data_IF_341475439409
#
_entry.id   IF_341475439409
#
_cell.length_a   1.000
_cell.length_b   1.000
_cell.length_c   1.000
_cell.angle_alpha   90.00
_cell.angle_beta   90.00
_cell.angle_gamma   90.00
#
_symmetry.space_group_name_H-M   'P 1'
#
loop_
_entity.id
_entity.type
_entity.pdbx_description
1 polymer ?
#
# COMPACT_ATOMS: atom_id res chain seq x y z
N UNK A 1 -0.01 -32.99 -1.46
CA UNK A 1 0.97 -33.97 -1.18
C UNK A 1 2.39 -33.45 -2.72
N UNK A 2 1.50 -32.97 -3.49
CA UNK A 2 2.54 -32.94 -4.84
C UNK A 2 3.59 -31.50 -5.11
N UNK A 3 2.65 -30.71 -4.45
CA UNK A 3 3.25 -29.01 -4.39
C UNK A 3 4.27 -28.85 -4.01
N UNK A 4 4.70 -29.44 -2.53
CA UNK A 4 5.90 -29.19 -1.84
C UNK A 4 7.11 -30.06 -2.85
N UNK A 5 7.30 -30.88 -2.92
CA UNK A 5 8.23 -31.78 -4.10
C UNK A 5 9.23 -30.60 -4.92
N UNK A 6 7.35 -30.16 -5.82
CA UNK A 6 7.88 -28.91 -7.04
C UNK A 6 8.77 -27.97 -6.41
N UNK A 7 8.38 -27.48 -5.50
CA UNK A 7 9.35 -26.15 -4.87
C UNK A 7 10.55 -26.31 -4.45
N UNK A 8 10.36 -27.78 -3.72
CA UNK A 8 12.22 -28.32 -4.01
C UNK A 8 13.07 -28.16 -4.92
N UNK A 9 12.15 -29.21 -6.09
CA UNK A 9 12.98 -29.03 -7.41
C UNK A 9 13.19 -27.91 -7.63
N UNK A 10 12.64 -26.74 -7.84
CA UNK A 10 12.54 -25.62 -8.61
C UNK A 10 13.56 -24.81 -7.65
N UNK A 11 13.69 -24.87 -6.52
CA UNK A 11 15.15 -24.06 -5.76
C UNK A 11 16.32 -25.12 -5.88
N UNK A 12 16.33 -26.40 -5.52
CA UNK A 12 17.53 -27.00 -6.52
C UNK A 12 18.37 -26.43 -7.81
N UNK A 13 17.08 -26.13 -8.49
CA UNK A 13 17.53 -26.09 -10.38
C UNK A 13 18.46 -24.33 -10.38
N UNK A 14 17.55 -23.42 -9.65
CA UNK A 14 18.11 -22.12 -9.33
C UNK A 14 19.48 -22.01 -8.63
N UNK A 15 19.52 -22.69 -7.38
CA UNK A 15 20.97 -22.74 -7.04
C UNK A 15 22.11 -23.50 -8.26
N UNK A 16 21.90 -24.60 -8.22
CA UNK A 16 22.70 -25.26 -9.65
C UNK A 16 23.16 -23.74 -10.76
N UNK A 17 21.75 -23.16 -11.49
CA UNK A 17 21.76 -22.48 -12.31
C UNK A 17 23.13 -20.67 -11.65
N UNK A 18 23.11 -20.39 -10.35
CA UNK A 18 23.41 -19.11 -10.23
C UNK A 18 24.99 -19.98 -9.92
N UNK A 19 25.34 -20.85 -9.61
CA UNK A 19 26.81 -21.79 -9.88
C UNK A 19 27.27 -22.20 -11.17
N UNK A 20 26.65 -21.97 -12.49
CA UNK A 20 27.20 -22.66 -13.87
C UNK A 20 27.33 -21.23 -14.12
N UNK A 21 26.92 -19.98 -13.63
CA UNK A 21 27.05 -18.07 -14.59
C UNK A 21 28.69 -17.73 -13.96
N UNK A 22 28.99 -18.28 -13.22
CA UNK A 22 30.79 -17.83 -13.15
C UNK A 22 30.86 -16.47 -12.25
N UNK A 23 30.21 -15.69 -11.44
CA UNK A 23 29.78 -14.29 -11.63
C UNK A 23 31.05 -14.23 -10.03
N UNK A 24 32.60 -14.55 -10.36
CA UNK A 24 33.16 -13.50 -9.59
C UNK A 24 34.23 -12.03 -10.74
N UNK A 25 33.66 -11.29 -10.36
CA UNK A 25 34.12 -9.93 -10.23
C UNK A 25 34.42 -9.48 -12.53
N UNK A 26 35.07 -8.00 -12.29
CA UNK A 26 34.49 -6.99 -11.12
C UNK A 26 34.17 -5.30 -12.00
N UNK A 27 33.84 -4.67 -11.30
CA UNK A 27 33.64 -3.38 -11.60
C UNK A 27 34.62 -2.27 -11.38
N UNK A 28 35.17 -2.07 -12.65
CA UNK A 28 36.15 -0.64 -12.89
C UNK A 28 35.83 0.52 -13.05
N UNK A 29 35.65 1.35 -12.65
CA UNK A 29 35.28 2.36 -12.97
C UNK A 29 34.07 3.23 -12.96
N UNK A 30 33.11 3.28 -11.80
CA UNK A 30 32.21 4.27 -11.27
C UNK A 30 32.39 4.70 -10.12
N UNK A 31 32.88 6.17 -9.70
CA UNK A 31 33.04 6.83 -8.47
C UNK A 31 32.02 6.20 -7.07
N UNK A 32 32.24 5.98 -5.96
CA UNK A 32 31.23 6.20 -4.61
C UNK A 32 31.19 7.02 -4.41
N UNK A 33 29.91 7.25 -3.78
CA UNK A 33 29.75 8.40 -2.44
C UNK A 33 30.80 7.71 -1.41
N UNK A 34 30.65 8.73 -0.75
CA UNK A 34 31.58 8.18 1.04
C UNK A 34 30.49 7.59 1.72
N UNK A 35 31.05 6.21 1.75
CA UNK A 35 29.99 5.40 2.43
C UNK A 35 30.54 5.96 4.18
N UNK A 36 29.51 6.00 5.03
CA UNK A 36 29.74 6.21 6.32
C UNK A 36 30.66 5.18 6.71
N UNK A 37 31.55 6.04 7.84
CA UNK A 37 32.92 5.06 8.10
C UNK A 37 32.47 4.00 8.95
N UNK A 38 31.93 2.61 9.17
CA UNK A 38 32.03 1.81 9.98
C UNK A 38 32.81 0.66 9.81
N UNK A 39 34.00 1.10 10.90
CA UNK A 39 34.60 -0.48 10.65
C UNK A 39 34.05 -0.97 11.75
N UNK A 40 33.97 -2.40 11.14
CA UNK A 40 33.26 -3.18 12.09
C UNK A 40 34.37 -3.90 12.80
N UNK A 41 33.70 -3.65 14.49
CA UNK A 41 34.37 -4.44 15.89
C UNK A 41 33.65 -4.99 16.10
N UNK A 42 34.00 -6.51 16.07
CA UNK A 42 33.06 -7.56 16.14
C UNK A 42 32.70 -7.63 17.44
N UNK A 43 31.21 -7.44 17.39
CA UNK A 43 30.75 -8.09 18.55
C UNK A 43 29.78 -7.05 19.43
N UNK A 44 29.23 -6.09 19.27
CA UNK A 44 28.37 -5.22 19.83
C UNK A 44 26.92 -5.44 19.03
N UNK A 45 25.72 -6.27 19.98
CA UNK A 45 24.18 -6.07 19.57
C UNK A 45 24.00 -4.27 19.52
N UNK A 46 23.34 -3.80 17.99
CA UNK A 46 23.48 -2.99 18.44
C UNK A 46 22.11 -2.59 19.31
N UNK A 47 22.55 -1.17 20.19
CA UNK A 47 21.58 -0.49 21.32
C UNK A 47 22.51 -0.39 22.16
N UNK A 48 22.17 -0.57 23.60
CA UNK A 48 22.05 -0.41 25.17
C UNK A 48 21.08 -1.00 25.75
N UNK A 49 21.59 -0.90 27.23
CA UNK A 49 20.62 -1.63 28.27
C UNK A 49 20.09 -0.60 28.91
N UNK A 50 18.84 -0.33 29.14
CA UNK A 50 17.92 0.06 29.97
C UNK A 50 17.14 0.15 30.98
N UNK A 51 18.00 0.27 32.30
CA UNK A 51 17.61 -0.23 33.09
C UNK A 51 16.09 0.40 33.69
N UNK A 52 15.16 -0.60 34.18
CA UNK A 52 13.55 -0.58 34.40
C UNK A 52 13.43 -1.19 35.58
N UNK A 53 12.24 -0.77 36.30
CA UNK A 53 11.38 -1.22 37.48
C UNK A 53 11.01 -3.62 37.27
N UNK A 54 11.65 -3.70 36.21
CA UNK A 54 11.47 -5.46 35.94
C UNK A 54 12.65 -5.30 35.41
N UNK A 55 14.11 -4.75 35.52
CA UNK A 55 15.00 -5.43 35.08
C UNK A 55 15.40 -4.43 33.46
N UNK A 56 17.17 -4.74 33.15
CA UNK A 56 17.34 -4.02 32.03
C UNK A 56 16.28 -4.50 30.91
N UNK A 57 16.36 -4.16 29.95
CA UNK A 57 15.99 -3.92 28.78
C UNK A 57 16.65 -3.21 27.37
N UNK A 58 16.90 -4.08 26.14
CA UNK A 58 17.92 -4.08 25.43
C UNK A 58 17.25 -2.92 24.13
N UNK A 59 17.67 -1.56 24.25
CA UNK A 59 17.24 -0.47 23.21
C UNK A 59 18.08 0.16 22.59
N UNK A 60 18.05 -0.13 21.18
CA UNK A 60 18.44 1.32 19.98
C UNK A 60 17.53 1.77 19.55
N UNK A 61 18.38 3.50 19.86
CA UNK A 61 17.56 4.38 19.72
C UNK A 61 18.63 5.29 18.17
N UNK A 62 17.71 5.49 17.07
CA UNK A 62 18.11 6.25 15.99
C UNK A 62 17.30 7.10 15.78
N UNK A 63 17.81 8.62 15.70
CA UNK A 63 17.40 10.05 15.63
C UNK A 63 17.71 10.11 14.23
N UNK A 64 16.51 11.16 13.85
CA UNK A 64 16.69 11.83 11.98
C UNK A 64 16.06 12.96 12.42
N UNK A 65 17.32 14.41 12.57
CA UNK A 65 16.96 15.45 12.72
C UNK A 65 15.80 15.58 11.27
N UNK A 66 14.88 16.86 11.78
CA UNK A 66 14.32 16.52 10.63
C UNK A 66 14.34 17.88 9.48
N UNK A 67 16.05 18.34 9.68
CA UNK A 67 16.51 19.56 8.73
C UNK A 67 17.41 18.66 7.84
N UNK A 68 18.12 17.69 8.46
CA UNK A 68 19.02 16.80 7.58
C UNK A 68 17.64 15.71 7.01
N UNK A 69 16.74 15.45 7.36
CA UNK A 69 15.33 14.17 6.66
C UNK A 69 14.31 15.50 6.40
N UNK A 70 14.58 16.32 5.64
CA UNK A 70 12.77 17.21 5.40
C UNK A 70 11.91 16.27 4.71
N UNK A 71 12.16 15.04 4.43
CA UNK A 71 11.26 13.68 3.35
C UNK A 71 10.60 13.15 4.78
N UNK A 72 11.08 13.23 5.60
CA UNK A 72 10.41 12.72 7.23
C UNK A 72 9.32 14.22 7.91
N UNK A 73 9.83 14.77 7.53
CA UNK A 73 8.57 15.93 7.91
C UNK A 73 7.66 16.27 6.94
N UNK A 74 7.42 15.35 5.56
CA UNK A 74 6.57 15.60 5.03
C UNK A 74 4.81 14.69 5.32
N UNK A 75 5.00 14.05 6.14
CA UNK A 75 4.30 13.63 6.78
C UNK A 75 3.68 14.12 7.90
N UNK A 76 4.37 15.26 8.62
CA UNK A 76 3.31 16.09 9.15
C UNK A 76 2.59 17.14 9.17
N UNK A 77 2.50 17.19 7.78
CA UNK A 77 1.39 17.95 6.65
C UNK A 77 0.21 17.45 6.42
N UNK A 78 -0.04 15.87 6.39
CA UNK A 78 -1.26 15.62 6.37
C UNK A 78 -2.03 15.93 7.50
N UNK A 79 -3.32 16.07 6.58
CA UNK A 79 -4.43 16.96 7.05
C UNK A 79 -5.40 15.38 7.77
N UNK A 80 -6.19 15.46 9.14
CA UNK A 80 -6.30 14.20 9.45
C UNK A 80 -7.41 13.94 8.70
N UNK A 81 -8.77 14.56 7.79
CA UNK A 81 -9.32 14.56 7.16
C UNK A 81 -8.79 13.25 5.92
N UNK A 82 -7.81 14.08 5.66
CA UNK A 82 -7.27 12.77 3.67
C UNK A 82 -6.45 11.96 4.64
N UNK A 83 -6.35 11.56 5.62
CA UNK A 83 -5.60 10.27 6.33
C UNK A 83 -7.41 9.48 6.66
N UNK A 84 -8.59 9.86 7.05
CA UNK A 84 -10.02 9.31 6.98
C UNK A 84 -10.30 9.08 5.40
N UNK A 85 -10.27 10.19 4.40
CA UNK A 85 -10.32 9.69 3.24
C UNK A 85 -9.62 8.27 2.65
N UNK A 86 -8.05 8.45 3.07
CA UNK A 86 -6.80 7.58 2.12
C UNK A 86 -7.19 6.27 3.08
N UNK A 87 -7.84 6.02 4.38
CA UNK A 87 -7.73 4.91 4.78
C UNK A 87 -9.47 4.31 4.38
N UNK A 88 -9.93 5.10 4.57
CA UNK A 88 -11.14 5.07 4.27
C UNK A 88 -11.99 4.42 5.22
N UNK A 89 -11.61 5.24 7.01
CA UNK A 89 -11.86 5.13 8.24
C UNK A 89 -12.14 6.25 9.11
N UNK A 90 -13.02 6.81 9.18
CA UNK A 90 -13.50 8.46 9.90
C UNK A 90 -13.02 8.15 11.27
N UNK A 91 -12.78 7.71 12.07
CA UNK A 91 -11.59 6.91 13.03
C UNK A 91 -10.05 7.76 12.80
N UNK A 92 -9.95 8.14 11.74
CA UNK A 92 -8.51 8.18 11.63
C UNK A 92 -8.47 9.71 11.11
N UNK A 93 -9.61 10.96 11.39
CA UNK A 93 -9.78 12.29 11.52
C UNK A 93 -9.26 12.55 12.77
N UNK A 94 -9.05 11.29 13.66
CA UNK A 94 -8.44 11.45 15.17
C UNK A 94 -6.94 11.50 15.37
N UNK A 95 -6.51 10.98 14.35
CA UNK A 95 -5.37 10.60 14.23
C UNK A 95 -4.57 11.82 14.18
N UNK A 96 -3.39 12.33 15.13
CA UNK A 96 -2.95 13.46 14.93
C UNK A 96 -0.94 13.35 14.12
N UNK A 97 -0.84 13.67 13.14
CA UNK A 97 0.25 13.22 12.62
C UNK A 97 1.64 13.22 13.23
N UNK A 98 1.39 14.15 14.17
CA UNK A 98 2.53 15.13 15.01
C UNK A 98 2.62 14.02 16.38
N UNK A 99 1.18 12.54 16.69
CA UNK A 99 1.35 12.18 17.75
C UNK A 99 1.25 10.47 17.15
N UNK A 100 1.68 10.24 15.74
CA UNK A 100 1.22 9.01 15.43
C UNK A 100 2.64 7.95 15.70
N UNK A 101 2.23 6.50 16.03
CA UNK A 101 3.27 5.68 16.38
C UNK A 101 3.24 4.94 14.96
N UNK A 102 4.55 4.84 14.41
CA UNK A 102 4.80 3.82 13.52
C UNK A 102 5.21 2.71 13.83
N UNK A 103 4.85 1.64 13.78
CA UNK A 103 4.95 0.54 14.44
C UNK A 103 5.14 -0.50 13.51
N UNK A 104 6.25 -1.43 13.28
CA UNK A 104 6.70 -3.25 12.59
C UNK A 104 7.41 -3.93 13.87
N UNK A 105 7.06 -5.03 13.61
CA UNK A 105 7.62 -6.01 14.73
C UNK A 105 8.20 -7.13 14.63
N UNK A 106 9.06 -7.74 14.53
CA UNK A 106 9.80 -8.76 14.53
C UNK A 106 9.51 -10.09 15.73
N UNK A 107 9.60 -11.37 15.13
CA UNK A 107 8.38 -12.12 15.70
C UNK A 107 9.47 -13.79 15.56
N UNK A 108 9.17 -14.54 16.73
CA UNK A 108 10.21 -16.16 16.87
C UNK A 108 9.39 -17.10 15.63
N UNK A 109 8.26 -16.63 15.12
CA UNK A 109 7.31 -17.40 14.03
C UNK A 109 6.45 -16.93 13.52
N UNK A 110 5.04 -16.78 12.90
CA UNK A 110 4.57 -16.35 11.64
C UNK A 110 2.62 -16.95 12.46
N UNK A 111 2.81 -17.24 13.51
CA UNK A 111 1.74 -17.99 13.91
C UNK A 111 1.15 -16.72 15.11
N UNK A 112 -0.55 -16.28 15.24
CA UNK A 112 -0.61 -15.69 16.63
C UNK A 112 -1.19 -16.25 17.33
N UNK A 113 -0.41 -17.14 17.77
CA UNK A 113 -0.31 -18.09 19.16
C UNK A 113 0.14 -17.49 20.19
N UNK A 114 0.17 -18.28 21.73
CA UNK A 114 0.60 -17.62 22.19
C UNK A 114 2.25 -17.96 22.61
N UNK A 115 2.50 -18.93 21.68
CA UNK A 115 4.31 -19.37 22.00
C UNK A 115 4.92 -18.47 21.12
N UNK A 116 4.43 -17.70 20.18
CA UNK A 116 5.22 -16.47 19.49
C UNK A 116 5.48 -14.98 20.28
N UNK A 117 6.80 -14.80 20.36
CA UNK A 117 7.48 -14.02 20.89
C UNK A 117 7.62 -12.44 19.61
N UNK A 118 7.11 -11.25 20.17
CA UNK A 118 7.69 -10.03 19.70
C UNK A 118 9.03 -9.58 19.86
N UNK A 119 9.96 -10.35 19.61
CA UNK A 119 11.41 -10.16 20.10
C UNK A 119 11.78 -9.07 19.81
N UNK A 120 11.62 -8.38 18.77
CA UNK A 120 11.86 -6.86 18.46
C UNK A 120 10.47 -6.11 18.36
N UNK A 121 10.24 -4.89 18.94
CA UNK A 121 9.03 -3.52 18.44
C UNK A 121 10.28 -2.91 18.06
N UNK A 122 9.18 -2.35 17.20
CA UNK A 122 10.14 -1.01 16.63
C UNK A 122 9.06 -0.07 16.36
N UNK A 123 9.41 1.28 16.91
CA UNK A 123 8.63 2.26 17.23
C UNK A 123 9.21 3.78 16.60
N UNK A 124 8.58 4.27 15.58
CA UNK A 124 8.68 5.61 15.32
C UNK A 124 8.01 6.47 15.67
N UNK A 125 8.65 7.53 16.46
CA UNK A 125 7.76 8.65 16.53
C UNK A 125 8.52 10.59 16.30
N UNK A 126 7.31 11.27 16.36
CA UNK A 126 8.08 12.43 16.14
C UNK A 126 8.75 13.52 17.59
N UNK A 127 9.67 13.92 17.66
CA UNK A 127 9.81 14.65 18.91
C UNK A 127 10.19 15.65 18.60
N UNK A 128 8.89 16.92 18.74
CA UNK A 128 9.27 18.51 18.50
C UNK A 128 9.34 19.12 19.59
N UNK A 129 9.95 20.22 19.23
CA UNK A 129 10.29 21.53 20.45
C UNK A 129 10.00 20.65 21.83
N UNK A 130 11.18 19.41 21.94
CA UNK A 130 11.28 19.01 23.46
C UNK A 130 12.59 18.95 23.75
N UNK A 131 13.13 19.97 24.75
CA UNK A 131 13.99 19.73 25.48
C UNK A 131 14.22 18.35 26.01
N UNK A 132 15.16 17.84 25.67
CA UNK A 132 15.81 16.33 26.27
C UNK A 132 16.42 16.70 27.56
N UNK A 133 16.18 16.43 28.77
CA UNK A 133 17.19 16.28 29.85
C UNK A 133 18.48 15.76 30.13
N UNK A 134 18.62 15.17 28.94
CA UNK A 134 19.65 14.29 29.32
C UNK A 134 20.83 14.14 27.56
N UNK A 135 20.06 14.71 26.58
CA UNK A 135 21.25 15.17 25.55
C UNK A 135 21.93 16.56 25.68
N UNK A 136 23.39 16.33 26.26
CA UNK A 136 24.12 17.64 25.97
C UNK A 136 24.12 18.59 24.37
N UNK A 137 23.80 19.68 24.33
CA UNK A 137 24.19 20.34 22.83
C UNK A 137 23.48 20.31 21.61
N UNK A 138 22.98 18.75 21.53
CA UNK A 138 22.17 18.41 20.56
C UNK A 138 20.46 18.76 20.65
N UNK A 139 20.41 19.51 21.87
CA UNK A 139 18.59 18.97 22.24
C UNK A 139 17.74 20.30 21.75
N UNK A 140 17.96 20.85 21.00
CA UNK A 140 16.80 22.07 20.64
C UNK A 140 16.04 21.30 19.04
N UNK A 141 16.68 20.27 18.37
CA UNK A 141 15.98 20.04 17.26
C UNK A 141 15.04 18.77 17.02
N UNK A 142 13.99 19.22 15.88
CA UNK A 142 13.27 18.70 15.91
C UNK A 142 13.26 17.13 14.90
N UNK A 143 12.95 15.52 15.78
CA UNK A 143 13.28 14.74 15.62
C UNK A 143 12.23 13.87 14.84
N UNK A 144 12.48 12.91 13.29
CA UNK A 144 11.84 11.79 13.66
C UNK A 144 12.99 10.18 14.26
N UNK A 145 12.41 9.83 15.47
CA UNK A 145 13.30 8.74 16.65
C UNK A 145 12.24 7.33 16.84
N UNK A 146 13.71 6.68 15.90
CA UNK A 146 12.95 5.35 15.83
C UNK A 146 13.70 4.40 17.31
N UNK A 147 12.29 4.01 17.88
CA UNK A 147 13.63 3.26 18.70
C UNK A 147 13.22 1.51 18.69
N UNK A 148 14.08 0.79 18.98
CA UNK A 148 13.99 -0.65 18.51
C UNK A 148 14.04 -1.37 20.10
N UNK A 149 12.86 -2.16 20.23
CA UNK A 149 13.04 -2.40 21.59
C UNK A 149 13.44 -4.22 21.55
N UNK A 150 14.29 -4.47 21.28
CA UNK A 150 14.90 -5.73 21.41
C UNK A 150 14.99 -6.92 22.68
N UNK A 151 14.64 -7.79 22.35
CA UNK A 151 14.86 -8.97 23.58
C UNK A 151 15.78 -9.96 23.36
N UNK A 152 17.04 -9.72 24.70
CA UNK A 152 18.04 -10.96 24.57
C UNK A 152 17.65 -12.34 24.62
N UNK A 153 16.69 -12.09 25.77
CA UNK A 153 16.12 -13.27 25.87
C UNK A 153 14.76 -13.19 26.46
N UNK A 154 13.64 -14.19 26.80
CA UNK A 154 12.03 -14.23 26.72
C UNK A 154 12.24 -13.47 27.96
N UNK A 155 12.65 -14.00 29.33
CA UNK A 155 12.89 -12.72 31.17
C UNK A 155 12.84 -11.51 30.67
N UNK A 156 12.96 -10.55 29.64
CA UNK A 156 13.17 -9.14 29.43
C UNK A 156 12.07 -8.46 28.59
N UNK A 157 11.22 -9.58 28.07
CA UNK A 157 9.29 -9.26 27.89
C UNK A 157 8.75 -8.20 28.72
N UNK A 158 8.77 -8.64 29.78
CA UNK A 158 7.94 -6.94 31.15
C UNK A 158 8.73 -5.97 30.94
N UNK A 159 10.66 -6.21 30.65
CA UNK A 159 11.41 -4.51 30.35
C UNK A 159 10.95 -4.01 29.33
N UNK A 160 10.80 -5.43 28.07
CA UNK A 160 10.45 -4.68 27.02
C UNK A 160 9.37 -3.76 26.59
N UNK A 161 7.86 -4.60 26.94
CA UNK A 161 7.06 -4.08 27.23
C UNK A 161 6.69 -2.85 28.22
N UNK A 162 7.32 -2.29 29.44
CA UNK A 162 7.29 -1.81 29.60
C UNK A 162 7.67 -0.51 29.01
N UNK A 163 8.54 -0.17 28.60
CA UNK A 163 9.37 0.99 27.62
C UNK A 163 8.61 1.02 26.51
N UNK A 164 8.06 0.10 25.72
CA UNK A 164 7.00 -0.25 24.81
C UNK A 164 5.85 0.94 25.37
N UNK A 165 5.43 0.57 26.30
CA UNK A 165 4.41 1.18 26.80
C UNK A 165 4.66 2.95 27.17
N UNK A 166 6.12 3.40 27.78
CA UNK A 166 6.23 4.85 27.95
C UNK A 166 6.31 5.27 26.52
N UNK A 167 7.12 4.79 25.04
CA UNK A 167 6.47 5.45 24.22
C UNK A 167 6.05 5.60 23.32
N UNK A 168 4.97 4.83 23.91
CA UNK A 168 3.34 5.37 23.03
C UNK A 168 2.14 5.69 23.69
N UNK A 169 3.07 6.29 25.34
CA UNK A 169 2.06 7.08 25.85
C UNK A 169 1.49 8.63 25.36
N UNK A 170 2.47 9.73 25.12
CA UNK A 170 2.22 10.29 23.97
C UNK A 170 1.48 10.11 22.62
N UNK A 171 1.45 8.78 22.02
CA UNK A 171 0.46 9.52 21.11
C UNK A 171 -0.70 8.73 20.61
N UNK A 172 -1.15 9.47 19.77
CA UNK A 172 -2.78 9.18 19.71
C UNK A 172 -3.09 8.43 18.47
N UNK A 173 -2.50 7.99 18.24
CA UNK A 173 -2.72 6.77 16.79
C UNK A 173 -1.70 5.29 16.00
N UNK A 174 -1.93 5.13 15.53
CA UNK A 174 -0.48 4.06 15.19
C UNK A 174 -0.85 4.01 13.45
N UNK A 175 0.43 4.00 12.73
CA UNK A 175 0.78 4.02 11.85
C UNK A 175 1.62 2.76 11.72
N UNK A 176 0.97 1.46 10.64
CA UNK A 176 1.90 0.01 10.31
C UNK A 176 1.35 -0.09 8.82
N UNK A 177 2.20 -0.98 8.63
CA UNK A 177 2.00 -1.89 7.54
C UNK A 177 2.25 -3.46 7.49
N UNK A 178 0.29 -3.42 7.07
CA UNK A 178 -0.06 -4.63 7.45
C UNK A 178 0.10 -5.51 8.92
N UNK A 179 0.31 -4.27 9.77
CA UNK A 179 -0.37 -4.66 11.21
C UNK A 179 -0.73 -4.59 11.77
N UNK A 180 -2.25 -4.16 11.37
CA UNK A 180 -3.89 -4.32 11.84
C UNK A 180 -3.87 -5.70 11.92
N UNK A 181 -3.35 -6.47 11.04
CA UNK A 181 -4.19 -7.45 10.81
C UNK A 181 -2.87 -9.10 11.49
N UNK A 182 -1.65 -8.10 11.78
CA UNK A 182 -0.31 -9.23 12.22
C UNK A 182 0.27 -8.75 13.14
N UNK A 183 0.97 -7.33 13.56
CA UNK A 183 1.87 -6.81 14.35
C UNK A 183 0.87 -6.67 15.60
N UNK A 184 0.01 -5.72 15.42
CA UNK A 184 -0.80 -5.34 16.48
C UNK A 184 -1.20 -6.35 17.23
N UNK A 185 -2.33 -7.29 17.10
CA UNK A 185 -2.83 -8.28 17.68
C UNK A 185 -1.58 -9.60 18.37
N UNK A 186 -0.45 -9.22 17.95
CA UNK A 186 0.92 -10.05 18.73
C UNK A 186 0.99 -9.04 20.01
N UNK A 187 1.04 -7.79 19.63
CA UNK A 187 2.04 -6.56 20.90
C UNK A 187 0.45 -6.87 21.55
N UNK A 188 -0.70 -6.90 21.62
CA UNK A 188 -1.81 -6.87 22.30
C UNK A 188 -1.65 -8.10 22.94
N UNK A 189 -1.20 -9.20 22.81
CA UNK A 189 -1.48 -10.32 23.33
C UNK A 189 -0.42 -10.59 24.13
N UNK A 190 1.42 -10.23 23.89
CA UNK A 190 1.93 -10.11 24.97
C UNK A 190 1.65 -9.29 26.44
N UNK A 191 0.93 -7.56 26.06
CA UNK A 191 0.49 -7.00 26.98
C UNK A 191 -0.25 -7.88 27.75
N UNK A 192 -1.44 -8.37 27.58
CA UNK A 192 -2.40 -9.57 27.97
C UNK A 192 -2.13 -10.52 28.57
N UNK A 193 -1.14 -11.07 28.14
CA UNK A 193 -0.51 -12.39 28.39
C UNK A 193 0.79 -11.73 30.28
N UNK A 194 1.20 -10.71 29.75
CA UNK A 194 2.13 -9.88 31.06
C UNK A 194 1.28 -9.17 31.97
N UNK A 195 -0.36 -9.23 31.82
CA UNK A 195 -1.51 -8.74 32.84
C UNK A 195 -0.84 -7.07 32.84
N UNK A 196 -0.72 -6.39 31.56
CA UNK A 196 -0.75 -4.82 31.37
C UNK A 196 -1.29 -4.69 30.42
N UNK A 197 -2.59 -3.31 30.97
CA UNK A 197 -3.21 -2.95 30.30
C UNK A 197 -2.40 -2.54 28.57
N UNK A 198 -3.21 -3.16 27.15
CA UNK A 198 -2.45 -2.85 26.31
C UNK A 198 -2.41 -1.12 26.08
N UNK A 199 -1.23 -0.79 25.46
CA UNK A 199 -1.48 0.97 25.14
C UNK A 199 -2.60 1.55 24.12
N UNK A 200 -2.67 2.44 23.84
CA UNK A 200 -3.60 3.10 23.08
C UNK A 200 -4.99 2.13 22.26
N UNK A 201 -5.72 1.32 22.87
CA UNK A 201 -6.76 1.00 23.20
C UNK A 201 -7.90 1.48 22.56
N UNK A 202 -8.50 0.75 21.00
CA UNK A 202 -9.09 1.49 20.65
C UNK A 202 -8.88 2.94 19.27
N UNK A 203 -7.35 3.23 19.68
CA UNK A 203 -6.49 4.20 19.08
C UNK A 203 -7.13 4.11 17.39
N UNK A 204 -7.14 5.60 16.67
CA UNK A 204 -7.18 5.50 15.09
C UNK A 204 -6.10 4.42 14.64
N UNK A 205 -5.82 3.55 13.84
CA UNK A 205 -4.90 2.85 12.92
C UNK A 205 -4.94 2.76 11.65
N UNK A 206 -3.88 3.94 11.23
CA UNK A 206 -3.63 3.64 9.52
C UNK A 206 -3.17 2.45 9.05
N UNK A 207 -3.63 1.45 8.74
CA UNK A 207 -3.09 0.26 8.67
C UNK A 207 -2.25 0.64 6.22
N UNK A 208 -0.88 0.62 6.14
CA UNK A 208 -0.96 1.63 4.82
C UNK A 208 -1.13 0.10 3.73
N UNK A 209 -0.86 -0.95 3.91
CA UNK A 209 -1.21 -1.99 3.07
C UNK A 209 -2.49 -1.95 1.98
N UNK A 210 -3.56 -1.85 2.59
CA UNK A 210 -5.12 -1.65 2.01
C UNK A 210 -5.16 -0.33 1.08
N UNK A 211 -4.96 0.80 1.51
CA UNK A 211 -4.19 2.11 0.55
C UNK A 211 -3.48 1.92 -0.44
N UNK A 212 -2.14 0.88 -0.11
CA UNK A 212 -1.35 0.63 -0.96
C UNK A 212 -1.79 -0.09 -2.19
N UNK A 213 -2.47 -0.92 -1.88
CA UNK A 213 -3.23 -1.97 -3.09
C UNK A 213 -4.49 -1.52 -3.55
N UNK A 214 -5.09 -0.65 -2.92
CA UNK A 214 -5.98 0.06 -3.52
C UNK A 214 -5.69 1.19 -4.81
N UNK A 215 -4.16 1.70 -5.26
CA UNK A 215 -3.16 2.54 -5.75
C UNK A 215 -2.53 2.11 -6.61
N UNK A 216 -1.44 0.91 -6.01
CA UNK A 216 -0.81 0.08 -7.27
C UNK A 216 -1.27 -1.43 -7.72
N UNK A 217 -1.79 -1.99 -6.87
CA UNK A 217 -2.11 -3.11 -7.35
C UNK A 217 -2.73 -2.99 -8.89
N UNK A 218 -2.42 -3.96 -9.84
CA UNK A 218 -2.68 -4.02 -11.49
C UNK A 218 -1.31 -3.12 -12.03
N UNK A 219 -0.79 -1.83 -11.59
CA UNK A 219 0.63 -1.40 -11.63
C UNK A 219 1.70 -2.08 -11.35
N UNK A 220 1.91 -2.23 -10.13
CA UNK A 220 3.13 -3.14 -9.56
C UNK A 220 2.79 -4.85 -9.77
N UNK A 221 4.06 -5.69 -9.43
CA UNK A 221 3.88 -6.91 -9.40
C UNK A 221 3.74 -7.14 -8.02
N UNK A 222 3.91 -6.46 -6.74
CA UNK A 222 3.95 -7.10 -5.42
C UNK A 222 3.75 -5.04 -5.03
N UNK A 223 2.81 -5.46 -3.74
CA UNK A 223 2.18 -4.50 -2.89
C UNK A 223 3.22 -4.50 -1.43
N UNK A 224 4.44 -5.59 -1.19
CA UNK A 224 5.17 -5.73 -0.10
C UNK A 224 5.75 -4.28 -0.33
N UNK A 225 6.49 -4.10 1.34
CA UNK A 225 6.81 -2.82 1.26
C UNK A 225 8.22 -2.48 0.65
N UNK A 226 9.06 -3.34 0.58
CA UNK A 226 10.32 -3.43 -0.14
C UNK A 226 10.13 -3.40 -1.92
N UNK A 227 9.10 -3.40 -2.31
CA UNK A 227 8.13 -3.33 -3.52
C UNK A 227 8.06 -1.77 -3.49
N UNK A 228 7.33 -1.52 -2.98
CA UNK A 228 7.03 0.13 -3.34
C UNK A 228 7.57 1.22 -2.86
N UNK A 229 9.14 0.81 -1.81
CA UNK A 229 10.23 1.40 -1.72
C UNK A 229 10.83 1.59 -2.47
N UNK A 230 11.29 0.52 -3.63
CA UNK A 230 11.88 0.58 -5.13
C UNK A 230 10.98 1.31 -5.97
N UNK A 231 9.96 1.22 -6.12
CA UNK A 231 9.50 1.36 -7.32
C UNK A 231 8.14 3.09 -6.97
N UNK A 232 8.25 3.09 -5.81
CA UNK A 232 7.50 4.71 -5.29
C UNK A 232 8.07 5.38 -5.17
N UNK A 233 9.26 5.34 -3.89
CA UNK A 233 9.82 5.58 -3.21
C UNK A 233 11.27 6.52 -3.70
N UNK A 234 11.99 5.69 -4.59
CA UNK A 234 13.10 5.37 -5.36
C UNK A 234 14.00 4.78 -4.17
N UNK A 235 13.63 4.27 -3.06
CA UNK A 235 14.31 3.38 -2.18
C UNK A 235 15.11 2.21 -1.97
N UNK A 236 16.60 2.18 -2.48
CA UNK A 236 17.16 1.01 -2.96
C UNK A 236 17.57 0.40 -1.73
N UNK A 237 17.01 -0.69 -1.00
CA UNK A 237 17.81 -1.67 0.39
C UNK A 237 19.23 -1.54 0.02
N UNK A 238 20.04 -1.53 0.47
CA UNK A 238 21.42 -1.56 1.03
C UNK A 238 21.33 -3.43 0.92
N UNK A 239 22.94 -3.62 1.06
CA UNK A 239 23.42 -4.79 1.10
C UNK A 239 23.31 -5.41 2.19
N UNK A 240 23.05 -4.71 2.99
CA UNK A 240 23.26 -5.02 4.93
C UNK A 240 21.38 -5.53 4.85
N UNK A 241 20.30 -5.60 3.72
CA UNK A 241 19.30 -6.35 4.43
C UNK A 241 18.71 -7.97 4.44
N UNK A 242 18.31 -8.24 5.36
CA UNK A 242 17.99 -9.82 5.04
C UNK A 242 16.50 -10.35 4.91
N UNK A 243 16.39 -11.29 4.32
CA UNK A 243 15.23 -11.29 3.59
C UNK A 243 14.06 -12.00 4.59
N UNK A 244 13.06 -11.33 5.17
CA UNK A 244 12.05 -11.12 6.46
C UNK A 244 12.09 -13.08 6.60
N UNK A 245 11.94 -13.78 5.64
CA UNK A 245 11.40 -15.19 6.61
C UNK A 245 12.54 -15.78 7.05
N UNK A 246 13.73 -15.31 6.87
CA UNK A 246 15.46 -15.66 7.44
C UNK A 246 15.27 -14.65 9.24
N UNK A 247 14.72 -13.94 9.46
CA UNK A 247 15.03 -13.26 10.45
C UNK A 247 14.71 -14.40 11.78
N UNK A 248 13.05 -15.06 11.24
CA UNK A 248 13.04 -15.66 12.92
C UNK A 248 14.18 -17.14 13.74
N UNK A 249 15.35 -16.95 12.19
CA UNK A 249 16.19 -18.32 12.92
C UNK A 249 17.51 -17.55 12.70
N UNK A 250 17.77 -16.46 12.35
CA UNK A 250 18.64 -15.67 13.07
C UNK A 250 18.49 -15.19 14.52
N UNK A 251 17.40 -15.41 14.89
CA UNK A 251 17.23 -14.67 16.39
C UNK A 251 17.58 -16.13 17.37
N UNK A 252 17.12 -17.17 16.64
CA UNK A 252 16.74 -18.54 17.51
C UNK A 252 18.44 -18.32 17.20
N UNK A 253 19.37 -18.60 16.74
CA UNK A 253 20.69 -18.72 16.59
C UNK A 253 21.31 -17.93 17.26
N UNK A 254 21.24 -16.44 17.85
CA UNK A 254 21.36 -15.49 18.62
C UNK A 254 20.58 -16.12 19.76
N UNK A 255 20.15 -16.59 20.50
CA UNK A 255 19.25 -17.12 21.66
C UNK A 255 20.25 -18.31 22.27
N UNK A 256 20.34 -19.45 20.88
CA UNK A 256 21.07 -20.07 21.37
C UNK A 256 22.44 -20.14 21.90
N UNK A 257 23.08 -19.07 20.93
CA UNK A 257 24.78 -18.88 21.17
C UNK A 257 25.25 -17.79 22.08
N UNK A 258 24.48 -17.03 22.25
CA UNK A 258 24.93 -15.79 23.23
C UNK A 258 25.20 -14.73 21.96
N UNK A 259 26.00 -14.99 20.83
CA UNK A 259 26.67 -14.92 19.95
C UNK A 259 25.80 -13.36 19.14
N UNK A 260 25.85 -11.77 19.05
CA UNK A 260 26.11 -11.30 18.37
C UNK A 260 26.68 -11.70 16.85
N UNK A 261 25.87 -11.46 15.70
CA UNK A 261 26.31 -12.00 14.88
C UNK A 261 25.74 -10.31 13.62
N UNK A 262 26.95 -10.12 12.23
CA UNK A 262 26.40 -9.49 11.71
C UNK A 262 24.99 -9.21 10.75
N UNK A 263 24.62 -10.75 10.49
CA UNK A 263 23.03 -11.37 10.27
C UNK A 263 22.33 -10.34 11.46
N UNK A 264 22.54 -10.73 12.71
CA UNK A 264 21.68 -10.00 13.67
C UNK A 264 21.54 -8.33 13.47
N UNK A 265 22.84 -8.00 12.90
CA UNK A 265 22.79 -6.35 13.40
C UNK A 265 21.86 -5.73 11.49
N UNK A 266 21.96 -6.88 10.90
CA UNK A 266 21.14 -6.64 9.64
C UNK A 266 19.54 -6.71 9.99
N UNK A 267 19.05 -7.43 10.60
CA UNK A 267 17.73 -7.69 11.61
C UNK A 267 17.49 -6.48 12.29
N UNK A 268 18.15 -5.60 12.82
CA UNK A 268 17.61 -4.32 13.18
C UNK A 268 18.01 -3.20 12.26
N UNK A 269 18.60 -3.54 11.19
CA UNK A 269 18.58 -2.50 9.69
C UNK A 269 17.23 -2.56 9.20
N UNK A 270 16.78 -3.94 8.70
CA UNK A 270 15.57 -4.53 8.39
C UNK A 270 14.56 -3.47 9.01
N UNK A 271 14.43 -3.82 9.82
CA UNK A 271 13.25 -3.16 10.93
C UNK A 271 13.50 -1.57 10.94
N UNK A 272 14.68 -1.03 10.96
CA UNK A 272 14.85 0.43 10.81
C UNK A 272 14.64 1.25 9.57
N UNK A 273 14.52 0.42 8.54
CA UNK A 273 14.19 0.54 7.08
C UNK A 273 12.73 0.44 6.98
N UNK A 274 12.16 -0.62 7.38
CA UNK A 274 10.65 -0.34 7.07
C UNK A 274 9.70 0.57 8.32
N UNK A 275 10.52 0.89 9.75
CA UNK A 275 9.64 1.79 10.12
C UNK A 275 9.41 3.64 9.48
N UNK A 276 11.03 3.56 9.38
CA UNK A 276 11.44 5.18 8.38
C UNK A 276 10.94 5.13 6.57
N UNK A 277 10.44 3.72 6.33
CA UNK A 277 9.76 4.16 4.89
C UNK A 277 7.92 3.93 5.08
N UNK A 278 7.77 4.08 6.42
CA UNK A 278 6.56 4.05 6.42
C UNK A 278 5.82 5.76 6.57
N UNK A 279 6.22 6.64 6.87
CA UNK A 279 5.62 8.32 7.08
C UNK A 279 5.88 8.52 5.69
N UNK A 280 6.91 8.26 4.76
CA UNK A 280 7.29 8.51 3.86
C UNK A 280 6.26 8.17 2.62
N UNK A 281 6.10 6.86 3.00
CA UNK A 281 5.19 6.03 2.04
C UNK A 281 3.91 6.37 2.30
N UNK A 282 3.40 7.08 3.59
CA UNK A 282 2.07 7.60 4.01
C UNK A 282 1.97 8.77 3.33
N UNK A 283 2.79 9.80 3.83
CA UNK A 283 2.72 11.25 2.80
C UNK A 283 2.82 10.94 1.80
N UNK A 284 3.50 10.23 0.61
CA UNK A 284 3.22 10.22 -0.98
C UNK A 284 2.05 9.83 -1.27
N UNK A 285 1.09 9.00 -0.71
CA UNK A 285 -0.37 8.45 -0.67
C UNK A 285 -1.23 9.62 -0.12
N UNK A 286 -1.36 9.92 1.03
CA UNK A 286 -2.39 11.19 1.85
C UNK A 286 -2.23 12.63 0.56
N UNK A 287 -0.92 13.12 0.07
CA UNK A 287 -1.16 14.02 -0.81
C UNK A 287 -1.99 14.15 -1.69
N UNK A 288 -3.03 12.62 -2.79
CA UNK A 288 -3.97 12.69 -3.64
C UNK A 288 -5.25 12.92 -2.89
N UNK A 289 -5.47 12.87 -1.60
CA UNK A 289 -6.47 12.25 -0.46
C UNK A 289 -6.59 14.25 0.07
N UNK A 290 -5.85 15.33 0.08
CA UNK A 290 -6.36 16.49 0.45
C UNK A 290 -7.56 16.83 -0.61
N UNK A 291 -8.29 17.82 0.06
CA UNK A 291 -9.40 18.58 0.01
C UNK A 291 -9.07 20.08 -0.48
N UNK A 292 -9.32 21.02 -1.71
CA UNK A 292 -9.55 20.44 -3.23
C UNK A 292 -8.40 19.43 -2.86
N UNK A 293 -9.01 18.50 -4.38
CA UNK A 293 -7.68 17.03 -4.54
C UNK A 293 -6.92 18.04 -5.99
N UNK A 294 -5.73 18.22 -5.68
CA UNK A 294 -4.62 18.68 -6.36
C UNK A 294 -4.87 18.12 -7.74
N UNK A 295 -5.91 18.38 -9.01
CA UNK A 295 -6.03 17.24 -10.03
C UNK A 295 -4.72 17.86 -10.54
N UNK A 296 -4.06 18.55 -10.85
CA UNK A 296 -2.74 18.72 -11.42
C UNK A 296 -1.80 17.72 -11.52
N UNK A 297 -1.72 16.73 -10.05
CA UNK A 297 -0.36 15.86 -9.20
C UNK A 297 -0.83 14.65 -10.30
N UNK A 298 -2.40 14.66 -11.29
CA UNK A 298 -3.21 13.37 -11.52
C UNK A 298 -1.86 13.44 -12.83
N UNK A 299 -0.91 14.65 -13.22
CA UNK A 299 -0.83 14.29 -14.76
C UNK A 299 1.07 13.56 -14.67
N UNK A 300 1.29 14.13 -13.25
CA UNK A 300 2.53 13.07 -12.96
C UNK A 300 2.27 11.40 -12.48
N UNK A 301 1.12 10.94 -12.33
CA UNK A 301 1.32 9.61 -12.34
C UNK A 301 0.99 8.78 -13.49
N UNK A 302 1.22 7.74 -13.44
CA UNK A 302 0.73 6.05 -14.56
C UNK A 302 -0.67 6.31 -14.64
N UNK A 303 -1.10 5.74 -15.94
CA UNK A 303 -2.56 6.07 -16.25
C UNK A 303 -3.19 5.05 -15.35
N UNK A 304 -2.53 3.80 -14.90
CA UNK A 304 -3.38 2.90 -14.06
C UNK A 304 -3.41 3.43 -12.55
N UNK A 305 -2.55 4.60 -12.17
CA UNK A 305 -2.78 4.83 -10.96
C UNK A 305 -3.70 6.19 -10.95
N UNK A 306 -3.88 6.48 -11.80
CA UNK A 306 -5.48 7.60 -12.05
C UNK A 306 -6.52 6.79 -11.99
N UNK A 307 -6.31 5.67 -12.70
CA UNK A 307 -7.35 5.18 -12.79
C UNK A 307 -8.09 4.33 -11.57
N UNK A 308 -7.09 3.35 -10.27
CA UNK A 308 -7.34 3.39 -9.11
C UNK A 308 -7.33 4.31 -8.70
N UNK A 309 -7.28 5.64 -8.70
CA UNK A 309 -7.39 6.87 -8.21
C UNK A 309 -8.95 7.56 -7.74
N UNK A 310 -9.13 7.09 -9.33
CA UNK A 310 -10.66 7.22 -9.80
C UNK A 310 -11.61 6.74 -9.14
N UNK A 311 -11.45 5.44 -9.26
CA UNK A 311 -12.24 3.93 -8.14
C UNK A 311 -12.02 4.46 -6.86
N UNK A 312 -11.01 4.90 -6.56
CA UNK A 312 -11.14 5.80 -4.78
C UNK A 312 -11.79 6.47 -4.15
N UNK A 313 -11.73 7.52 -5.33
CA UNK A 313 -12.46 8.85 -5.31
C UNK A 313 -13.85 8.55 -5.26
N UNK A 314 -14.49 7.70 -6.22
CA UNK A 314 -15.96 7.38 -6.65
C UNK A 314 -16.40 7.01 -5.63
N UNK A 315 -15.70 6.46 -4.58
CA UNK A 315 -16.46 5.44 -3.36
C UNK A 315 -15.98 6.36 -2.42
N UNK A 316 -15.42 7.27 -2.27
CA UNK A 316 -15.32 8.28 -1.15
C UNK A 316 -16.32 9.84 -1.74
N UNK A 317 -17.36 9.23 -2.77
CA UNK A 317 -18.34 10.07 -3.74
C UNK A 317 -17.53 11.65 -3.81
N UNK A 318 -16.54 11.99 -4.27
CA UNK A 318 -15.45 12.73 -4.81
C UNK A 318 -16.09 12.80 -6.45
N UNK A 319 -17.18 13.01 -6.84
CA UNK A 319 -17.12 12.24 -8.34
C UNK A 319 -16.40 13.45 -9.13
N UNK A 320 -16.18 14.63 -8.89
CA UNK A 320 -15.50 15.97 -9.75
C UNK A 320 -14.02 15.43 -9.81
N UNK A 321 -12.90 14.42 -8.62
CA UNK A 321 -11.82 14.27 -8.52
C UNK A 321 -11.97 12.42 -9.39
N UNK A 322 -13.30 11.96 -9.12
CA UNK A 322 -13.38 10.84 -9.51
C UNK A 322 -13.13 11.19 -11.04
N UNK A 323 -14.09 12.05 -11.86
CA UNK A 323 -14.20 12.04 -13.33
C UNK A 323 -12.43 12.69 -13.42
N UNK A 324 -11.55 13.86 -13.23
CA UNK A 324 -10.64 14.17 -13.47
C UNK A 324 -9.38 13.04 -13.72
N UNK A 325 -9.24 11.97 -12.77
CA UNK A 325 -8.80 10.94 -12.78
C UNK A 325 -9.53 10.21 -13.81
N UNK A 326 -10.40 9.87 -13.93
CA UNK A 326 -10.28 8.91 -15.49
C UNK A 326 -10.29 9.79 -16.36
N UNK A 327 -9.93 11.34 -16.79
CA UNK A 327 -10.00 11.30 -17.91
C UNK A 327 -8.10 11.77 -18.06
N UNK A 328 -7.78 11.95 -16.77
CA UNK A 328 -6.56 11.75 -16.51
C UNK A 328 -5.61 10.22 -16.99
N UNK A 329 -6.29 9.33 -16.90
CA UNK A 329 -5.78 8.15 -17.60
C UNK A 329 -5.94 7.64 -18.81
N UNK A 330 -7.45 8.41 -19.28
CA UNK A 330 -7.79 7.94 -21.11
C UNK A 330 -7.13 9.06 -21.73
N UNK A 331 -6.19 10.26 -21.27
CA UNK A 331 -4.75 11.01 -21.48
C UNK A 331 -3.45 10.30 -22.00
N UNK A 332 -3.32 9.13 -20.94
CA UNK A 332 -2.26 8.58 -21.08
C UNK A 332 -2.34 7.01 -21.91
N UNK A 333 -1.06 6.70 -22.35
CA UNK A 333 -0.91 5.17 -22.76
C UNK A 333 -1.81 3.88 -21.89
N UNK A 334 -2.31 3.65 -22.67
CA UNK A 334 -3.39 2.24 -22.05
C UNK A 334 -3.68 1.22 -23.19
N UNK A 335 -3.45 0.13 -22.86
CA UNK A 335 -4.11 -1.40 -23.66
C UNK A 335 -5.31 -1.12 -24.07
N UNK A 336 -6.25 -2.04 -24.86
CA UNK A 336 -7.07 -1.91 -25.62
C UNK A 336 -8.72 -2.32 -24.38
N UNK A 337 -7.60 -3.41 -23.23
CA UNK A 337 -9.16 -3.77 -22.41
C UNK A 337 -8.92 -2.46 -21.20
N UNK A 338 -8.05 -2.05 -20.82
CA UNK A 338 -7.84 -1.01 -19.84
C UNK A 338 -8.60 0.53 -19.87
N UNK A 339 -8.41 0.90 -21.20
CA UNK A 339 -9.00 1.62 -22.02
C UNK A 339 -10.50 1.37 -22.32
N UNK A 340 -11.39 0.38 -22.50
CA UNK A 340 -12.49 0.20 -22.40
C UNK A 340 -13.03 -0.60 -21.47
N UNK A 341 -12.38 -1.12 -19.89
CA UNK A 341 -12.36 -0.23 -18.47
C UNK A 341 -12.64 0.70 -17.82
N UNK A 342 -12.07 1.91 -18.72
CA UNK A 342 -11.89 3.38 -18.07
C UNK A 342 -13.15 4.29 -18.63
N UNK A 343 -13.39 3.68 -19.97
CA UNK A 343 -14.26 4.29 -20.72
C UNK A 343 -15.85 4.03 -19.77
N UNK A 344 -15.86 2.69 -19.92
CA UNK A 344 -16.82 2.25 -19.22
C UNK A 344 -17.49 3.30 -17.84
N UNK A 345 -16.52 2.69 -16.69
CA UNK A 345 -16.52 3.10 -15.31
C UNK A 345 -16.58 4.73 -15.57
N UNK A 346 -15.80 5.52 -16.53
CA UNK A 346 -15.92 7.21 -16.66
C UNK A 346 -17.79 7.44 -16.91
N UNK A 347 -18.27 6.33 -18.28
CA UNK A 347 -19.60 6.73 -18.24
C UNK A 347 -20.92 5.99 -17.95
N UNK A 348 -20.75 5.57 -16.72
CA UNK A 348 -21.11 5.39 -15.41
C UNK A 348 -21.66 6.53 -14.22
N UNK A 349 -20.46 6.92 -13.97
CA UNK A 349 -19.99 8.23 -13.12
C UNK A 349 -20.91 9.43 -14.14
N UNK A 350 -20.80 9.52 -15.33
CA UNK A 350 -21.04 10.56 -15.73
C UNK A 350 -22.94 10.17 -16.14
N UNK A 351 -23.06 9.16 -16.40
CA UNK A 351 -25.09 8.67 -16.16
C UNK A 351 -25.52 9.09 -15.15
N UNK A 352 -24.66 8.06 -13.97
CA UNK A 352 -25.20 8.56 -12.21
C UNK A 352 -25.22 10.02 -12.22
N UNK A 353 -24.69 11.07 -12.85
CA UNK A 353 -24.60 12.63 -12.53
C UNK A 353 -25.63 13.07 -13.50
N UNK A 354 -26.41 12.16 -14.08
CA UNK A 354 -27.31 13.10 -15.61
C UNK A 354 -26.36 13.42 -16.03
N UNK A 355 -25.65 13.53 -16.78
CA UNK A 355 -24.19 13.96 -18.09
C UNK A 355 -24.71 12.91 -18.83
N UNK A 356 -25.64 12.91 -19.58
CA UNK A 356 -25.91 11.73 -20.49
C UNK A 356 -25.22 11.78 -21.87
N UNK A 357 -25.39 12.81 -21.98
CA UNK A 357 -24.52 13.34 -23.52
C UNK A 357 -22.96 13.42 -23.81
N UNK A 358 -22.42 13.70 -22.96
CA UNK A 358 -21.08 13.28 -22.37
C UNK A 358 -21.03 12.02 -22.14
N UNK A 359 -21.62 11.07 -22.06
CA UNK A 359 -21.57 9.68 -21.75
C UNK A 359 -22.05 8.81 -22.79
N UNK A 360 -22.64 9.35 -24.17
CA UNK A 360 -22.73 9.10 -25.15
C UNK A 360 -21.52 9.07 -25.96
N UNK A 361 -20.74 10.29 -25.89
CA UNK A 361 -19.74 10.36 -26.29
C UNK A 361 -18.72 9.31 -25.76
N UNK A 362 -18.58 9.24 -24.93
CA UNK A 362 -17.55 8.45 -24.62
C UNK A 362 -17.95 6.64 -24.71
N UNK A 363 -19.01 6.12 -25.45
CA UNK A 363 -19.34 5.21 -25.86
C UNK A 363 -19.32 5.52 -27.38
N UNK A 364 -19.30 6.04 -28.15
CA UNK A 364 -18.77 6.69 -29.32
C UNK A 364 -17.21 6.34 -29.57
N UNK A 365 -16.72 7.06 -28.51
CA UNK A 365 -15.41 6.78 -28.37
C UNK A 365 -14.43 5.56 -28.49
N UNK A 366 -15.42 4.81 -27.64
CA UNK A 366 -15.47 3.02 -27.19
C UNK A 366 -15.32 3.05 -28.54
N UNK A 367 -16.65 2.63 -29.38
CA UNK A 367 -16.70 2.03 -30.81
C UNK A 367 -15.34 2.55 -32.10
N UNK A 368 -15.10 3.69 -31.57
CA UNK A 368 -14.25 3.68 -32.40
C UNK A 368 -12.86 4.08 -32.31
N UNK A 369 -12.95 3.85 -30.66
CA UNK A 369 -11.05 3.55 -30.68
C UNK A 369 -10.53 2.18 -30.29
N UNK A 370 -11.54 1.39 -29.85
CA UNK A 370 -11.25 -0.21 -29.02
C UNK A 370 -11.84 -1.15 -30.45
N UNK A 371 -11.21 -1.87 -31.17
CA UNK A 371 -11.80 -3.12 -31.51
C UNK A 371 -12.24 -3.90 -30.74
N UNK A 372 -13.71 -4.83 -30.92
CA UNK A 372 -13.73 -6.02 -30.31
C UNK A 372 -15.14 -6.66 -30.47
N UNK A 373 -15.99 -7.13 -29.28
CA UNK A 373 -16.86 -7.38 -29.53
C UNK A 373 -17.66 -7.34 -27.83
N UNK A 374 -17.19 -6.07 -27.37
CA UNK A 374 -18.31 -5.69 -25.75
C UNK A 374 -19.59 -4.58 -26.59
N UNK A 375 -20.39 -5.51 -26.09
CA UNK A 375 -22.26 -4.93 -26.27
C UNK A 375 -22.03 -3.56 -25.65
N UNK A 376 -21.67 -3.07 -24.59
CA UNK A 376 -21.79 -2.39 -23.71
C UNK A 376 -22.21 -0.87 -24.55
N UNK A 377 -21.54 -0.45 -25.64
CA UNK A 377 -21.76 0.97 -25.73
C UNK A 377 -22.43 1.20 -26.96
N UNK A 378 -22.48 -0.13 -27.41
CA UNK A 378 -24.26 -0.07 -28.39
C UNK A 378 -25.14 -0.08 -27.97
N UNK A 379 -25.36 -0.81 -26.82
CA UNK A 379 -26.53 -1.25 -25.93
C UNK A 379 -26.58 0.01 -25.17
N UNK A 380 -25.96 0.73 -24.69
CA UNK A 380 -26.15 2.44 -24.04
C UNK A 380 -26.32 3.45 -24.88
N UNK A 381 -25.89 3.25 -26.62
CA UNK A 381 -25.88 4.47 -27.73
C UNK A 381 -27.48 4.05 -27.45
N UNK A 382 -27.82 2.99 -28.07
CA UNK A 382 -29.49 2.41 -28.37
C UNK A 382 -30.27 3.17 -27.19
N UNK A 383 -29.88 2.77 -26.04
CA UNK A 383 -30.98 3.31 -24.81
C UNK A 383 -30.52 5.17 -24.40
N UNK A 384 -29.62 5.61 -24.78
CA UNK A 384 -29.42 7.01 -24.83
C UNK A 384 -30.40 7.77 -26.52
N UNK A 385 -30.18 7.35 -27.69
CA UNK A 385 -30.87 7.66 -28.30
C UNK A 385 -32.60 7.41 -28.28
N UNK A 386 -33.01 6.75 -28.16
CA UNK A 386 -34.23 6.30 -27.24
C UNK A 386 -35.24 7.05 -26.29
N UNK A 387 -34.08 6.95 -25.19
CA UNK A 387 -34.76 7.41 -24.15
C UNK A 387 -34.88 8.76 -23.87
N UNK A 388 -33.27 9.40 -24.15
CA UNK A 388 -32.99 10.72 -23.48
C UNK A 388 -32.74 12.14 -25.48
N UNK A 389 -32.80 11.46 -26.34
CA UNK A 389 -33.04 12.10 -27.65
C UNK A 389 -34.22 11.72 -28.43
N UNK A 390 -34.91 10.87 -28.33
CA UNK A 390 -35.95 10.30 -28.91
C UNK A 390 -35.91 10.01 -30.50
N UNK A 391 -34.27 10.02 -30.52
CA UNK A 391 -34.06 9.71 -32.28
C UNK A 391 -34.14 8.01 -32.11
N UNK A 392 -35.50 7.12 -32.62
CA UNK A 392 -35.90 6.00 -33.03
C UNK A 392 -35.07 5.26 -33.64
N UNK A 393 -34.45 6.26 -34.73
CA UNK A 393 -33.83 5.59 -36.10
C UNK A 393 -32.35 5.42 -35.53
N UNK A 394 -31.77 6.16 -35.17
CA UNK A 394 -30.33 5.89 -34.42
C UNK A 394 -30.52 4.72 -33.36
N UNK A 395 -31.05 4.79 -32.63
CA UNK A 395 -31.71 3.85 -31.31
C UNK A 395 -31.58 2.33 -31.72
N UNK A 396 -32.51 2.15 -33.12
CA UNK A 396 -32.43 0.77 -33.91
C UNK A 396 -31.12 0.18 -34.60
N UNK A 397 -30.71 1.72 -35.40
CA UNK A 397 -29.09 1.50 -35.92
C UNK A 397 -28.31 0.84 -34.97
N UNK A 398 -28.00 1.38 -33.28
CA UNK A 398 -27.16 0.89 -32.42
C UNK A 398 -27.73 -0.48 -31.93
N UNK A 399 -28.72 -0.76 -32.13
CA UNK A 399 -29.35 -2.25 -31.23
C UNK A 399 -29.29 -3.44 -32.00
N UNK A 400 -29.32 -3.15 -33.67
CA UNK A 400 -28.95 -3.99 -34.45
C UNK A 400 -27.82 -4.06 -34.90
N UNK A 401 -26.75 -3.25 -34.59
CA UNK A 401 -25.19 -3.60 -34.53
C UNK A 401 -24.90 -4.57 -33.67
N UNK A 402 -25.70 -4.85 -32.15
CA UNK A 402 -25.05 -4.76 -30.98
C UNK A 402 -25.95 -6.36 -31.23
N UNK A 403 -26.80 -6.46 -31.83
CA UNK A 403 -27.62 -8.00 -32.79
C UNK A 403 -26.36 -8.45 -33.01
N UNK A 404 -25.98 -7.81 -34.39
CA UNK A 404 -24.52 -8.32 -35.30
C UNK A 404 -23.90 -9.04 -34.99
N UNK A 405 -23.35 -8.07 -33.91
CA UNK A 405 -21.97 -8.75 -32.97
C UNK A 405 -22.32 -10.20 -32.36
N UNK A 406 -23.44 -9.83 -31.44
CA UNK A 406 -24.04 -11.00 -30.72
C UNK A 406 -23.75 -12.45 -31.30
N UNK A 407 -24.56 -12.13 -32.78
CA UNK A 407 -24.92 -13.13 -33.44
C UNK A 407 -23.52 -14.14 -34.14
N UNK A 408 -22.11 -13.54 -34.08
CA UNK A 408 -20.95 -13.80 -34.08
C UNK A 408 -20.68 -14.24 -32.87
N UNK A 409 -20.78 -14.45 -31.53
CA UNK A 409 -20.55 -14.85 -30.52
C UNK A 409 -20.28 -16.62 -30.50
N UNK A 410 -19.51 -17.29 -29.87
CA UNK A 410 -19.80 -18.73 -29.50
C UNK A 410 -21.17 -19.41 -29.13
N UNK A 411 -21.59 -20.22 -29.48
CA UNK A 411 -22.91 -20.64 -29.23
C UNK A 411 -22.86 -21.13 -27.26
N UNK A 412 -23.61 -20.49 -26.47
CA UNK A 412 -24.09 -20.56 -25.17
C UNK A 412 -24.98 -19.84 -24.65
N UNK A 413 -25.58 -19.81 -23.40
CA UNK A 413 -26.39 -19.58 -22.72
C UNK A 413 -26.62 -17.71 -23.05
N UNK A 414 -25.24 -17.04 -22.56
CA UNK A 414 -24.65 -15.73 -22.53
C UNK A 414 -25.41 -15.03 -23.48
N UNK A 415 -25.37 -15.84 -25.08
CA UNK A 415 -25.42 -15.27 -26.36
C UNK A 415 -27.24 -15.28 -26.86
N UNK A 416 -27.63 -16.58 -25.92
CA UNK A 416 -28.82 -16.72 -26.00
C UNK A 416 -29.52 -16.08 -25.33
N UNK A 417 -29.35 -15.15 -24.08
CA UNK A 417 -30.06 -14.55 -23.42
C UNK A 417 -29.97 -12.98 -24.17
N UNK A 418 -28.76 -13.00 -24.29
CA UNK A 418 -28.54 -11.41 -25.35
C UNK A 418 -28.97 -11.20 -26.26
N UNK A 419 -28.83 -12.49 -27.53
CA UNK A 419 -29.82 -12.42 -28.79
C UNK A 419 -31.60 -11.75 -28.35
N UNK A 420 -31.88 -13.13 -27.68
CA UNK A 420 -33.50 -12.47 -27.10
C UNK A 420 -33.38 -11.18 -26.66
N UNK A 421 -32.68 -10.38 -26.09
CA UNK A 421 -32.78 -9.26 -24.93
C UNK A 421 -32.79 -8.13 -26.25
N UNK A 422 -31.76 -8.68 -27.67
CA UNK A 422 -31.45 -7.30 -28.13
C UNK A 422 -32.76 -7.96 -29.40
N UNK A 423 -33.58 -8.58 -29.59
CA UNK A 423 -34.25 -8.36 -30.52
C UNK A 423 -35.44 -8.25 -29.63
N UNK A 424 -36.21 -8.53 -28.98
CA UNK A 424 -36.69 -7.45 -28.02
C UNK A 424 -36.78 -6.18 -28.21
N UNK A 425 -35.77 -5.35 -27.80
CA UNK A 425 -35.39 -3.93 -28.10
C UNK A 425 -35.86 -3.62 -29.54
N UNK A 426 -35.20 -4.26 -30.23
CA UNK A 426 -36.14 -4.03 -32.11
C UNK A 426 -36.96 -3.84 -32.23
N UNK A 427 -37.67 -5.01 -32.14
CA UNK A 427 -39.32 -5.22 -32.01
C UNK A 427 -39.85 -3.98 -31.70
N UNK A 428 -39.73 -3.76 -30.31
CA UNK A 428 -40.23 -2.31 -29.42
C UNK A 428 -39.81 -0.74 -30.04
N UNK A 429 -38.78 -1.08 -30.68
CA UNK A 429 -38.05 0.59 -31.28
C UNK A 429 -38.85 0.39 -32.57
N UNK A 430 -39.23 -0.73 -33.18
CA UNK A 430 -39.96 -0.87 -34.59
C UNK A 430 -41.43 -0.36 -34.36
N UNK A 431 -41.93 -1.06 -33.03
CA UNK A 431 -43.39 -0.52 -33.24
C UNK A 431 -43.55 1.23 -32.56
N UNK A 432 -42.82 1.59 -31.60
CA UNK A 432 -42.65 3.06 -31.12
C UNK A 432 -42.36 3.89 -33.10
N UNK A 433 -41.61 2.75 -33.83
CA UNK A 433 -41.45 4.09 -34.98
C UNK A 433 -42.65 4.22 -36.11
N UNK A 434 -43.37 2.89 -35.92
CA UNK A 434 -44.63 2.54 -36.48
C UNK A 434 -45.82 3.42 -36.13
N UNK A 435 -45.67 4.14 -34.79
CA UNK A 435 -47.17 4.90 -34.33
C UNK A 435 -47.62 3.81 -33.46
N UNK A 436 -47.28 2.65 -33.07
CA UNK A 436 -48.10 1.59 -32.46
C UNK A 436 -47.57 1.95 -30.68
#
# INVERSE_FOLDING_TARGET
>A
MSTSKEEAQQRLERIRRLRKLGLQRGAKDLARPPAPNLAPEAGLLPGEAVETPFGPAWVRTARYPLIDRPDLATWLRAEPAALAALGRDPLLADLAPAQAAFIDTETTGLSLDTGTYTFMIGIGTYELGAASPSAGNDAETDAFVVRQFFMRHPGEERAQLHLVEEALSACTGIVSFNGRSFDMPLVQNRFILARIPPPLPAAPHLDLLPPARRFWRGRLDSCRLGSLEQHVLGIDRTEEDVPGWMIPDIYRDYYRTGIATDMLARVFYHNLVDITTMPLLAARMVQFFSWPVPVERLGDLHPAECANLARAYEALAWFEAGEAAYRATLAGPLDNLDRARVLRDLSLLLKRQARRDEAAALWEAWISTIPGDDLTPYIELAKYHEWQTGDLAAARGWAAWALRIAEGWPAGPMREETLVELRHRLERLERKMGGE
#
